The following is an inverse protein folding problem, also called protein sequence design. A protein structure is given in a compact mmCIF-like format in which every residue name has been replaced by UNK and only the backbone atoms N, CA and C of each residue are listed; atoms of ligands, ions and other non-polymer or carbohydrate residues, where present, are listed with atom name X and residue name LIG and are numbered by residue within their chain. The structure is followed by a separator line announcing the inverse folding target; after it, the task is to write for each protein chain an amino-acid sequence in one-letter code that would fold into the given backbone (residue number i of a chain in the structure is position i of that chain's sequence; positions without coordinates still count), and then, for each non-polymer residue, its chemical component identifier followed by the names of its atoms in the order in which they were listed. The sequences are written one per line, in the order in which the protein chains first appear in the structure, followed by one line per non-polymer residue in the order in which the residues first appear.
data_IF_956260848087
#
_entry.id   IF_956260848087
#
_cell.length_a   1.000
_cell.length_b   1.000
_cell.length_c   1.000
_cell.angle_alpha   90.00
_cell.angle_beta   90.00
_cell.angle_gamma   90.00
#
_symmetry.space_group_name_H-M   'P 1'
#
loop_
_entity.id
_entity.type
_entity.pdbx_description
1 polymer ?
#
# COMPACT_ATOMS: atom_id res chain seq x y z
N UNK A 1 -5.88 -15.61 -35.06
CA UNK A 1 -6.60 -16.31 -35.82
C UNK A 1 -5.46 -17.44 -36.02
N UNK A 2 -6.39 -18.43 -35.32
CA UNK A 2 -5.74 -20.16 -35.23
C UNK A 2 -6.61 -21.05 -35.68
N UNK A 3 -6.03 -21.52 -36.90
CA UNK A 3 -6.74 -22.39 -37.55
C UNK A 3 -6.18 -24.46 -36.91
N UNK A 4 -6.83 -25.06 -36.81
CA UNK A 4 -6.22 -26.45 -36.78
C UNK A 4 -6.94 -26.97 -37.50
N UNK A 5 -6.85 -28.09 -38.43
CA UNK A 5 -7.32 -28.69 -39.26
C UNK A 5 -6.83 -30.20 -39.09
N UNK A 6 -7.77 -30.71 -38.66
CA UNK A 6 -7.67 -32.06 -38.41
C UNK A 6 -8.93 -33.37 -38.98
N UNK A 7 -8.65 -33.88 -40.39
CA UNK A 7 -9.75 -34.91 -40.95
C UNK A 7 -10.31 -33.68 -41.97
N UNK A 8 -11.25 -34.76 -43.03
CA UNK A 8 -11.45 -34.57 -44.26
C UNK A 8 -12.60 -33.63 -44.41
N UNK A 9 -13.27 -32.57 -43.41
CA UNK A 9 -14.33 -32.29 -43.58
C UNK A 9 -14.11 -30.56 -42.81
N UNK A 10 -14.31 -29.34 -43.81
CA UNK A 10 -14.13 -28.62 -43.54
C UNK A 10 -14.91 -27.56 -42.62
N UNK A 11 -15.08 -27.93 -41.77
CA UNK A 11 -15.77 -26.79 -40.75
C UNK A 11 -14.74 -26.59 -39.89
N UNK A 12 -15.26 -25.22 -40.19
CA UNK A 12 -14.54 -23.56 -39.60
C UNK A 12 -15.32 -23.18 -38.30
N UNK A 13 -14.92 -23.24 -37.26
CA UNK A 13 -15.43 -23.61 -36.09
C UNK A 13 -14.74 -21.67 -35.77
N UNK A 14 -15.50 -20.73 -35.93
CA UNK A 14 -15.66 -19.48 -35.34
C UNK A 14 -16.07 -19.34 -33.76
N UNK A 15 -14.91 -18.95 -33.18
CA UNK A 15 -15.78 -18.76 -31.56
C UNK A 15 -15.75 -17.66 -31.59
N UNK A 16 -17.12 -17.04 -31.47
CA UNK A 16 -17.68 -15.81 -30.50
C UNK A 16 -17.67 -15.78 -29.52
N UNK A 17 -16.46 -15.05 -28.45
CA UNK A 17 -16.73 -15.30 -26.59
C UNK A 17 -18.59 -14.59 -26.55
N UNK A 18 -19.55 -14.40 -27.47
CA UNK A 18 -20.47 -13.92 -26.95
C UNK A 18 -21.84 -15.05 -26.74
N UNK A 19 -21.25 -16.46 -27.66
CA UNK A 19 -22.32 -17.24 -27.64
C UNK A 19 -21.65 -18.55 -27.59
N UNK A 20 -21.99 -19.53 -26.05
CA UNK A 20 -21.79 -20.58 -26.24
C UNK A 20 -22.52 -21.75 -26.50
N UNK A 21 -22.55 -22.52 -28.22
CA UNK A 21 -22.95 -23.49 -28.22
C UNK A 21 -22.58 -25.23 -28.15
N UNK A 22 -23.08 -26.05 -27.24
CA UNK A 22 -22.75 -27.01 -27.36
C UNK A 22 -23.19 -27.81 -27.54
N UNK A 23 -23.04 -28.63 -28.57
CA UNK A 23 -24.08 -29.28 -29.78
C UNK A 23 -23.47 -30.99 -29.55
N UNK A 24 -23.87 -31.62 -28.76
CA UNK A 24 -23.69 -33.05 -28.65
C UNK A 24 -24.49 -33.75 -29.48
N UNK A 25 -23.85 -34.59 -30.46
CA UNK A 25 -25.16 -35.58 -31.41
C UNK A 25 -25.20 -36.76 -30.61
N UNK A 26 -26.57 -36.95 -29.95
CA UNK A 26 -26.97 -38.12 -29.34
C UNK A 26 -27.16 -39.10 -30.83
N UNK A 27 -27.81 -40.37 -30.12
CA UNK A 27 -27.91 -41.28 -31.70
C UNK A 27 -29.61 -40.74 -32.25
N UNK A 28 -30.64 -40.29 -31.78
CA UNK A 28 -31.77 -39.66 -32.30
C UNK A 28 -31.31 -38.07 -32.99
N UNK A 29 -31.47 -37.88 -34.10
CA UNK A 29 -31.54 -36.70 -35.00
C UNK A 29 -32.49 -35.91 -34.70
N UNK A 30 -32.51 -35.04 -33.61
CA UNK A 30 -33.18 -33.94 -33.05
C UNK A 30 -32.11 -32.99 -32.13
N UNK A 31 -32.11 -31.98 -32.48
CA UNK A 31 -31.30 -30.94 -31.93
C UNK A 31 -31.30 -30.68 -30.70
N UNK A 32 -30.99 -31.09 -29.48
CA UNK A 32 -31.94 -30.78 -28.27
C UNK A 32 -31.44 -29.63 -27.80
N UNK A 33 -32.16 -28.37 -28.49
CA UNK A 33 -31.95 -27.11 -28.20
C UNK A 33 -32.43 -26.88 -26.45
N UNK A 34 -31.13 -26.94 -25.63
CA UNK A 34 -31.00 -26.56 -24.16
C UNK A 34 -31.17 -24.39 -24.45
N UNK A 35 -32.33 -24.09 -24.49
CA UNK A 35 -32.70 -23.31 -24.81
C UNK A 35 -32.46 -22.76 -23.03
N UNK A 36 -31.40 -22.33 -22.57
CA UNK A 36 -31.53 -21.76 -21.17
C UNK A 36 -32.45 -20.59 -21.07
N UNK A 37 -33.23 -20.57 -20.30
CA UNK A 37 -34.82 -19.96 -19.78
C UNK A 37 -33.57 -18.20 -19.62
N UNK A 38 -34.05 -17.31 -20.29
CA UNK A 38 -33.44 -15.79 -20.33
C UNK A 38 -32.81 -15.49 -18.21
N UNK A 39 -34.06 -16.07 -17.60
CA UNK A 39 -34.25 -15.78 -16.63
C UNK A 39 -32.79 -16.81 -15.78
N UNK A 40 -32.30 -17.77 -15.76
CA UNK A 40 -31.20 -18.63 -15.70
C UNK A 40 -29.96 -17.20 -15.92
N UNK A 41 -29.49 -16.98 -17.37
CA UNK A 41 -28.79 -16.62 -17.59
C UNK A 41 -28.44 -15.13 -17.44
N UNK A 42 -29.54 -14.30 -16.51
CA UNK A 42 -29.20 -13.02 -15.99
C UNK A 42 -29.16 -13.18 -14.75
N UNK A 43 -29.53 -14.43 -14.21
CA UNK A 43 -29.34 -14.50 -12.89
C UNK A 43 -28.15 -14.60 -12.53
N UNK A 44 -27.11 -15.60 -13.72
CA UNK A 44 -25.69 -15.96 -13.64
C UNK A 44 -24.79 -14.65 -13.83
N UNK A 45 -25.19 -13.58 -14.49
CA UNK A 45 -24.82 -12.52 -14.98
C UNK A 45 -24.86 -11.46 -13.86
N UNK A 46 -25.60 -11.64 -12.87
CA UNK A 46 -25.95 -10.80 -11.57
C UNK A 46 -25.11 -11.03 -10.76
N UNK A 47 -24.68 -12.65 -10.33
CA UNK A 47 -24.04 -13.18 -9.33
C UNK A 47 -22.70 -12.71 -9.67
N UNK A 48 -22.13 -12.97 -11.00
CA UNK A 48 -20.68 -12.44 -11.61
C UNK A 48 -20.53 -11.17 -10.82
N UNK A 49 -21.09 -9.84 -11.35
CA UNK A 49 -21.46 -8.39 -11.23
C UNK A 49 -21.14 -8.70 -9.62
N UNK A 50 -21.73 -9.33 -8.93
CA UNK A 50 -22.03 -9.08 -7.02
C UNK A 50 -20.32 -9.41 -6.77
N UNK A 51 -20.21 -11.26 -7.47
CA UNK A 51 -18.65 -11.25 -6.40
C UNK A 51 -17.26 -10.56 -7.02
N UNK A 52 -17.26 -10.01 -8.39
CA UNK A 52 -16.75 -8.98 -8.72
C UNK A 52 -16.49 -7.73 -7.38
N UNK A 53 -17.85 -6.88 -7.26
CA UNK A 53 -17.79 -5.86 -6.94
C UNK A 53 -17.29 -6.16 -5.39
N UNK A 54 -17.75 -7.57 -4.83
CA UNK A 54 -17.36 -7.89 -3.48
C UNK A 54 -15.74 -7.81 -3.09
N UNK A 55 -14.97 -8.82 -4.46
CA UNK A 55 -13.92 -8.77 -4.69
C UNK A 55 -12.99 -7.02 -4.71
N UNK A 56 -13.40 -5.97 -5.26
CA UNK A 56 -13.17 -4.57 -5.92
C UNK A 56 -13.22 -4.32 -4.09
N UNK A 57 -14.29 -4.22 -3.72
CA UNK A 57 -14.52 -3.50 -2.30
C UNK A 57 -13.28 -4.14 -1.07
N UNK A 58 -13.55 -5.55 -0.88
CA UNK A 58 -12.55 -6.16 0.01
C UNK A 58 -11.29 -5.76 -0.63
N UNK A 59 -10.76 -5.16 -2.07
CA UNK A 59 -9.08 -4.53 -2.13
C UNK A 59 -9.18 -3.35 -1.46
N UNK A 60 -9.82 -2.91 -1.18
CA UNK A 60 -9.96 -1.51 -0.71
C UNK A 60 -10.01 -1.67 0.98
N UNK A 61 -10.27 -2.40 1.57
CA UNK A 61 -10.18 -2.97 2.92
C UNK A 61 -9.01 -3.20 3.27
N UNK A 62 -7.95 -3.15 2.71
CA UNK A 62 -6.51 -3.97 2.77
C UNK A 62 -5.47 -2.58 3.39
N UNK A 63 -6.72 -1.38 3.12
CA UNK A 63 -5.53 -0.11 3.47
C UNK A 63 -5.60 0.37 4.70
N UNK A 64 -6.98 -0.28 5.24
CA UNK A 64 -7.51 1.28 6.39
C UNK A 64 -7.06 0.24 7.83
N UNK A 65 -6.50 -1.27 7.56
CA UNK A 65 -6.34 -1.57 9.22
C UNK A 65 -4.83 -1.65 9.26
N UNK A 66 -4.39 -0.49 9.33
CA UNK A 66 -2.66 -0.30 9.58
C UNK A 66 -2.84 1.02 10.74
N UNK A 67 -4.03 0.99 11.29
CA UNK A 67 -4.36 2.40 12.34
C UNK A 67 -4.33 1.71 13.77
N UNK A 68 -3.46 1.91 14.24
CA UNK A 68 -2.94 1.94 15.85
C UNK A 68 -1.09 1.95 16.42
N UNK A 69 -1.33 3.26 16.70
CA UNK A 69 -0.21 4.33 17.42
C UNK A 69 1.09 4.51 15.98
N UNK A 70 0.83 6.17 16.54
CA UNK A 70 1.64 6.69 15.11
C UNK A 70 3.13 6.85 14.85
N UNK A 71 3.28 5.82 14.14
CA UNK A 71 4.26 5.26 13.35
C UNK A 71 4.72 6.41 12.15
N UNK A 72 5.55 6.66 11.42
CA UNK A 72 5.71 7.46 10.46
C UNK A 72 6.02 6.66 9.42
N UNK A 73 5.42 6.31 8.55
CA UNK A 73 5.27 5.45 7.12
C UNK A 73 7.02 6.06 6.66
N UNK A 74 7.07 4.96 5.94
CA UNK A 74 8.73 5.23 5.10
C UNK A 74 8.48 6.04 4.12
N UNK A 75 7.55 6.54 3.57
CA UNK A 75 7.20 7.75 3.03
C UNK A 75 7.04 9.16 3.45
N UNK A 76 6.61 8.91 4.65
CA UNK A 76 6.84 10.08 5.27
C UNK A 76 8.22 10.49 6.21
N UNK A 77 9.09 9.60 6.51
CA UNK A 77 10.47 9.49 6.51
C UNK A 77 10.95 10.05 5.69
N UNK A 78 10.86 9.03 4.20
CA UNK A 78 11.81 9.82 3.34
C UNK A 78 11.62 11.11 2.95
N UNK A 79 10.18 12.00 2.93
CA UNK A 79 10.39 13.37 3.23
C UNK A 79 10.56 13.96 3.82
N UNK A 80 10.52 13.75 5.72
CA UNK A 80 11.54 14.39 6.29
C UNK A 80 12.63 14.78 5.98
N UNK A 81 13.17 13.41 5.64
CA UNK A 81 14.71 13.59 5.20
C UNK A 81 14.96 13.72 4.04
N UNK A 82 14.86 14.17 3.32
CA UNK A 82 14.34 15.18 1.51
C UNK A 82 14.70 16.69 2.38
N UNK A 83 13.39 17.00 3.26
CA UNK A 83 13.90 18.60 3.58
C UNK A 83 15.07 18.60 4.63
N UNK A 84 15.26 18.05 5.37
CA UNK A 84 16.85 17.99 5.75
C UNK A 84 18.25 17.81 5.21
N UNK A 85 18.00 16.88 3.97
CA UNK A 85 18.93 17.31 3.32
C UNK A 85 19.22 18.43 2.40
N UNK A 86 17.88 19.26 1.58
CA UNK A 86 17.69 20.35 1.19
C UNK A 86 18.30 20.90 1.84
N UNK A 87 18.15 21.62 3.29
CA UNK A 87 18.56 22.45 4.24
C UNK A 87 19.56 22.27 4.93
N UNK A 88 20.47 21.33 5.17
CA UNK A 88 21.56 21.12 5.87
C UNK A 88 22.59 20.51 5.02
N UNK A 89 22.05 20.08 3.71
CA UNK A 89 23.55 19.64 2.52
C UNK A 89 23.73 18.66 2.74
N UNK A 90 22.89 17.16 3.16
CA UNK A 90 23.31 16.20 3.61
C UNK A 90 24.09 14.90 2.36
N UNK A 91 24.57 13.97 2.75
CA UNK A 91 25.05 13.20 1.47
C UNK A 91 24.59 12.20 1.34
N UNK A 92 24.25 11.44 0.96
CA UNK A 92 23.42 9.86 0.56
C UNK A 92 23.62 9.09 1.70
N UNK A 93 24.81 8.75 1.98
CA UNK A 93 25.78 7.96 2.98
C UNK A 93 24.42 8.81 4.48
N UNK A 94 24.76 10.21 4.67
CA UNK A 94 24.24 10.53 5.91
C UNK A 94 22.73 10.63 5.80
N UNK A 95 21.72 10.73 4.32
CA UNK A 95 20.55 10.55 4.36
C UNK A 95 19.92 9.12 4.90
N UNK A 96 20.51 8.17 4.43
CA UNK A 96 20.78 6.43 4.53
C UNK A 96 20.21 6.11 5.90
N UNK A 97 21.36 7.02 6.99
CA UNK A 97 21.68 7.37 8.30
C UNK A 97 20.55 7.69 8.92
N UNK A 98 20.43 9.18 8.85
CA UNK A 98 19.23 10.11 9.41
C UNK A 98 17.57 9.15 9.41
N UNK A 99 18.16 8.53 7.92
CA UNK A 99 16.38 7.55 7.57
C UNK A 99 16.30 6.64 8.61
N UNK A 100 17.70 5.54 8.70
CA UNK A 100 17.50 4.44 10.13
C UNK A 100 17.20 5.03 11.21
N UNK A 101 17.99 6.06 11.64
CA UNK A 101 17.25 6.77 12.49
C UNK A 101 16.02 7.29 13.13
N UNK A 102 15.49 7.47 12.45
CA UNK A 102 14.32 8.30 11.91
C UNK A 102 12.96 7.04 12.20
N UNK A 103 13.70 6.03 11.43
CA UNK A 103 12.84 4.31 11.16
C UNK A 103 12.72 3.64 13.20
N UNK A 104 14.07 3.57 13.39
CA UNK A 104 14.14 3.37 14.78
C UNK A 104 13.53 4.43 15.68
N UNK A 105 13.30 5.83 15.60
CA UNK A 105 12.36 6.62 16.70
C UNK A 105 11.01 6.50 16.54
N UNK A 106 10.63 6.07 15.16
CA UNK A 106 8.93 5.98 14.42
C UNK A 106 8.56 4.78 15.89
N UNK A 107 9.60 3.35 15.38
CA UNK A 107 9.57 2.14 15.92
C UNK A 107 9.63 2.32 17.85
N UNK A 108 10.31 3.03 18.37
CA UNK A 108 10.24 3.18 19.76
C UNK A 108 9.09 4.36 20.33
N UNK A 109 8.96 5.17 19.45
CA UNK A 109 7.61 6.12 19.72
C UNK A 109 6.26 4.83 19.96
N UNK A 110 6.23 3.92 18.64
CA UNK A 110 5.04 2.90 18.76
C UNK A 110 4.59 2.07 20.12
N UNK A 111 6.26 2.38 20.49
CA UNK A 111 5.88 0.91 22.09
C UNK A 111 5.53 2.56 23.04
N UNK A 112 5.16 3.09 22.97
CA UNK A 112 5.14 4.31 23.99
C UNK A 112 3.69 4.08 24.37
N UNK A 113 3.15 3.65 25.12
CA UNK A 113 1.79 3.67 25.37
C UNK A 113 1.19 5.08 25.35
N UNK A 114 -0.51 5.51 24.82
CA UNK A 114 -0.95 6.43 24.82
C UNK A 114 -0.51 7.63 25.71
N UNK A 115 -0.65 9.11 24.93
CA UNK A 115 -0.48 9.99 25.85
C UNK A 115 -1.59 9.84 26.43
N UNK A 116 -3.00 9.50 26.53
CA UNK A 116 -4.09 10.09 27.34
C UNK A 116 -3.97 9.58 28.70
N UNK A 117 -2.98 8.37 29.27
CA UNK A 117 -3.32 7.41 29.87
C UNK A 117 -1.91 7.79 31.54
N UNK A 118 -1.21 8.74 30.66
CA UNK A 118 0.16 8.82 31.74
C UNK A 118 0.88 10.33 31.61
N UNK A 119 0.72 10.87 32.77
CA UNK A 119 1.60 11.93 33.36
C UNK A 119 3.54 11.45 33.16
N UNK A 120 3.40 10.97 33.24
CA UNK A 120 5.01 10.17 33.12
C UNK A 120 5.39 9.88 31.80
N UNK A 121 4.69 9.99 30.61
CA UNK A 121 4.85 9.62 29.25
C UNK A 121 5.91 10.65 28.45
N UNK A 122 5.46 11.88 29.53
CA UNK A 122 6.14 13.19 28.39
C UNK A 122 7.40 13.01 28.78
N UNK A 123 8.19 12.76 29.58
CA UNK A 123 9.36 12.92 30.27
C UNK A 123 10.64 11.50 29.34
N UNK A 124 9.34 10.30 28.78
CA UNK A 124 10.11 9.17 28.13
C UNK A 124 9.94 9.82 26.84
N UNK A 125 9.18 10.31 26.45
CA UNK A 125 9.07 10.75 24.76
C UNK A 125 10.13 11.95 24.84
N UNK A 126 9.74 13.03 25.55
CA UNK A 126 11.06 13.89 25.60
C UNK A 126 12.65 13.19 25.46
N UNK A 127 12.80 12.29 26.45
CA UNK A 127 13.87 11.69 26.59
C UNK A 127 14.14 11.23 25.16
N UNK A 128 12.94 10.29 24.51
CA UNK A 128 13.24 9.48 23.05
C UNK A 128 13.41 10.66 22.11
N UNK A 129 12.79 12.03 21.77
CA UNK A 129 13.47 13.06 21.01
C UNK A 129 15.06 12.97 21.19
N UNK A 130 15.44 13.72 22.63
CA UNK A 130 16.96 14.00 22.35
C UNK A 130 17.47 13.46 22.25
N UNK A 131 17.16 11.91 22.58
CA UNK A 131 18.27 10.70 22.22
C UNK A 131 18.37 10.45 20.61
N UNK A 132 17.51 10.90 20.20
CA UNK A 132 17.34 11.12 18.50
C UNK A 132 18.04 12.08 17.93
N UNK A 133 17.58 13.02 18.69
CA UNK A 133 18.72 14.56 18.21
C UNK A 133 20.25 14.03 18.40
N UNK A 134 20.61 13.55 19.48
CA UNK A 134 21.78 13.54 19.20
C UNK A 134 22.76 12.37 18.63
N UNK A 135 21.95 11.54 17.84
CA UNK A 135 22.34 10.32 16.80
C UNK A 135 22.28 11.24 15.08
N UNK A 136 21.48 12.00 14.84
CA UNK A 136 20.99 12.98 14.08
C UNK A 136 22.35 13.68 14.22
N UNK A 137 23.01 14.82 14.85
CA UNK A 137 23.98 14.90 15.01
C UNK A 137 25.56 14.52 14.99
N UNK A 138 25.22 13.31 15.52
CA UNK A 138 26.84 12.69 15.37
C UNK A 138 26.59 11.78 14.09
N UNK A 139 25.83 11.95 13.01
CA UNK A 139 26.27 11.66 11.73
C UNK A 139 26.52 13.32 11.08
N UNK A 140 26.58 14.50 11.41
CA UNK A 140 26.58 15.81 10.87
C UNK A 140 27.75 16.09 10.48
N UNK A 141 28.43 16.65 10.23
CA UNK A 141 29.74 17.70 10.17
C UNK A 141 29.77 18.78 11.23
N UNK A 142 30.73 19.29 11.36
CA UNK A 142 30.57 20.77 12.42
C UNK A 142 29.90 21.82 11.30
N UNK A 143 29.91 22.22 10.03
CA UNK A 143 29.30 23.22 9.41
C UNK A 143 27.51 22.75 9.42
N UNK A 144 27.49 21.59 8.96
CA UNK A 144 25.88 21.16 8.96
C UNK A 144 24.97 21.31 10.13
N UNK A 145 26.40 20.44 11.73
CA UNK A 145 25.72 21.05 12.99
C UNK A 145 24.98 22.15 13.29
N UNK A 146 26.30 23.36 12.72
CA UNK A 146 25.11 24.63 12.79
C UNK A 146 24.12 24.97 12.25
N UNK A 147 23.83 24.12 10.75
CA UNK A 147 22.98 24.55 10.30
C UNK A 147 21.87 23.72 10.51
N UNK A 148 21.77 22.70 11.02
CA UNK A 148 21.16 21.70 11.58
C UNK A 148 20.27 22.70 12.94
N UNK A 149 21.27 23.05 14.29
CA UNK A 149 20.98 24.03 15.04
C UNK A 149 20.01 25.45 14.66
N UNK A 150 20.15 25.62 13.86
CA UNK A 150 18.93 27.34 13.21
C UNK A 150 17.85 26.23 12.99
N UNK A 151 17.80 25.32 12.33
CA UNK A 151 16.35 24.80 12.19
C UNK A 151 15.71 23.62 12.57
N UNK A 152 16.55 23.66 13.69
CA UNK A 152 15.97 21.86 14.62
C UNK A 152 14.38 22.09 15.32
N UNK A 153 14.41 23.17 16.03
CA UNK A 153 12.83 23.55 16.36
C UNK A 153 11.91 23.09 14.57
N UNK A 154 11.95 24.07 13.56
CA UNK A 154 11.15 23.93 12.52
C UNK A 154 11.55 22.52 11.86
N UNK A 155 12.14 22.02 11.75
CA UNK A 155 12.25 20.45 11.36
C UNK A 155 11.54 19.24 12.16
N UNK A 156 12.07 19.46 13.71
CA UNK A 156 11.20 18.53 14.55
C UNK A 156 9.49 18.36 15.02
N UNK A 157 9.09 19.88 14.20
CA UNK A 157 7.53 19.89 14.16
C UNK A 157 7.60 19.71 12.89
N UNK A 158 8.06 19.53 11.95
CA UNK A 158 7.39 18.25 10.75
C UNK A 158 7.04 17.33 11.19
N UNK A 159 8.14 16.57 12.10
CA UNK A 159 8.48 15.07 12.08
C UNK A 159 7.00 14.94 13.41
N UNK A 160 6.43 16.19 14.35
CA UNK A 160 5.10 15.86 14.77
C UNK A 160 3.81 15.97 14.29
N UNK A 161 3.81 17.22 13.50
CA UNK A 161 2.92 16.84 12.93
C UNK A 161 2.26 15.67 11.84
N UNK A 162 3.25 15.16 11.37
CA UNK A 162 3.30 14.16 10.39
C UNK A 162 2.71 12.73 11.07
N UNK A 163 3.35 12.89 12.74
CA UNK A 163 2.80 12.06 13.90
C UNK A 163 1.10 11.95 14.02
N UNK A 164 0.30 13.06 13.65
CA UNK A 164 -0.80 13.34 14.30
C UNK A 164 -1.96 13.10 13.14
N UNK A 165 -1.73 13.08 11.79
CA UNK A 165 -2.18 12.56 10.61
C UNK A 165 -2.58 11.25 10.25
#
# INVERSE_FOLDING_TARGET
MIQYSRGNDKEILTFNPIHVSVAWKTALNKPVEITMNDNVQSQFQIYFFITLLTLLLLSFSARAQINAVGNLDNIEISFIVNKLQNKVLLNDLQVTLVEQVLQKYSFDLAKLPNPAQQSSNNSTRQKLVTDTNQKIESVLDSRQKMKYDIIENEWWALVKNEEKD
#
